data_IF_846833534323
#
_entry.id   IF_846833534323
#
_cell.length_a   1.000
_cell.length_b   1.000
_cell.length_c   1.000
_cell.angle_alpha   90.00
_cell.angle_beta   90.00
_cell.angle_gamma   90.00
#
_symmetry.space_group_name_H-M   'P 1'
#
loop_
_entity.id
_entity.type
_entity.pdbx_description
1 polymer ?
#
# COMPACT_ATOMS: atom_id res chain seq x y z
N UNK A 1 57.16 -10.65 -2.04
CA UNK A 1 55.95 -10.38 -2.94
C UNK A 1 54.83 -11.77 -2.03
N UNK A 2 53.97 -11.16 -1.49
CA UNK A 2 53.00 -12.05 -0.81
C UNK A 2 51.72 -12.57 -1.44
N UNK A 3 51.92 -13.72 -1.93
CA UNK A 3 50.72 -13.84 -2.91
C UNK A 3 49.63 -14.42 -2.07
N UNK A 4 48.33 -13.49 -2.41
CA UNK A 4 46.82 -14.06 -1.74
C UNK A 4 46.88 -15.79 -2.27
N UNK A 5 46.75 -16.38 -0.95
CA UNK A 5 45.72 -17.78 -1.24
C UNK A 5 44.54 -17.96 -2.17
N UNK A 6 45.02 -18.55 -3.26
CA UNK A 6 43.60 -18.83 -4.32
C UNK A 6 42.53 -18.68 -3.32
N UNK A 7 42.13 -19.60 -2.37
CA UNK A 7 40.77 -19.98 -1.56
C UNK A 7 40.24 -17.89 -1.48
N UNK A 8 41.40 -17.45 -1.17
CA UNK A 8 41.07 -15.84 -0.06
C UNK A 8 40.35 -15.03 -1.80
N UNK A 9 40.85 -15.64 -2.76
CA UNK A 9 40.35 -14.56 -4.21
C UNK A 9 38.89 -15.60 -4.61
N UNK A 10 38.35 -16.76 -4.48
CA UNK A 10 37.18 -17.06 -4.77
C UNK A 10 36.64 -16.70 -3.95
N UNK A 11 36.83 -16.61 -2.56
CA UNK A 11 35.98 -16.01 -1.59
C UNK A 11 35.41 -14.67 -1.52
N UNK A 12 36.39 -13.92 -2.03
CA UNK A 12 36.01 -12.25 -2.63
C UNK A 12 35.23 -12.03 -3.93
N UNK A 13 35.65 -12.90 -4.46
CA UNK A 13 34.90 -13.07 -6.39
C UNK A 13 33.41 -13.43 -5.77
N UNK A 14 33.20 -14.47 -4.92
CA UNK A 14 31.70 -15.09 -4.71
C UNK A 14 30.73 -14.15 -4.44
N UNK A 15 31.70 -13.35 -3.17
CA UNK A 15 31.29 -12.02 -2.12
C UNK A 15 30.17 -10.71 -3.31
N UNK A 16 31.01 -10.85 -3.90
CA UNK A 16 31.08 -9.70 -5.41
C UNK A 16 30.08 -9.97 -6.01
N UNK A 17 30.01 -11.08 -6.93
CA UNK A 17 29.04 -11.75 -7.76
C UNK A 17 27.03 -11.95 -7.21
N UNK A 18 27.62 -12.11 -5.51
CA UNK A 18 26.12 -11.91 -4.75
C UNK A 18 26.58 -10.35 -4.30
N UNK A 19 27.06 -9.48 -4.36
CA UNK A 19 26.26 -8.37 -4.20
C UNK A 19 25.72 -7.52 -5.84
N UNK A 20 26.33 -8.35 -6.57
CA UNK A 20 25.87 -7.74 -8.17
C UNK A 20 24.61 -8.48 -8.30
N UNK A 21 24.01 -10.04 -7.98
CA UNK A 21 23.08 -10.40 -8.22
C UNK A 21 21.91 -10.14 -6.77
N UNK A 22 22.27 -9.47 -6.38
CA UNK A 22 21.23 -8.79 -5.08
C UNK A 22 20.20 -7.83 -5.66
N UNK A 23 19.06 -8.48 -5.38
CA UNK A 23 17.57 -7.59 -6.08
C UNK A 23 17.55 -6.42 -5.41
N UNK A 24 16.89 -5.64 -6.39
CA UNK A 24 16.55 -4.05 -6.24
C UNK A 24 15.59 -4.18 -5.03
N UNK A 25 15.99 -3.12 -3.61
CA UNK A 25 14.98 -3.96 -2.66
C UNK A 25 13.19 -3.25 -3.44
N UNK A 26 11.90 -4.10 -3.40
CA UNK A 26 11.22 -3.97 -3.52
C UNK A 26 10.13 -3.12 -2.78
N UNK A 27 9.97 -2.34 -3.37
CA UNK A 27 9.48 -0.90 -2.10
C UNK A 27 7.99 -0.99 -3.49
N UNK A 28 7.03 -1.73 -2.78
CA UNK A 28 5.76 -1.94 -3.15
C UNK A 28 5.37 -0.27 -2.98
N UNK A 29 4.24 0.29 -3.54
CA UNK A 29 3.82 1.43 -3.63
C UNK A 29 1.88 1.65 -3.16
N UNK A 30 1.75 1.77 -1.87
CA UNK A 30 0.37 1.22 -1.11
C UNK A 30 -0.23 3.19 -1.34
N UNK A 31 -0.97 3.08 -2.16
CA UNK A 31 -1.87 4.16 -2.52
C UNK A 31 -3.21 3.56 -2.30
N UNK A 32 -4.32 4.75 -2.18
CA UNK A 32 -5.73 4.44 -2.18
C UNK A 32 -6.84 5.46 -1.81
N UNK A 33 -8.27 5.47 -1.74
CA UNK A 33 -8.98 6.39 -0.87
C UNK A 33 -9.89 5.20 -0.05
N UNK A 34 -10.21 5.94 1.04
CA UNK A 34 -11.08 5.02 2.36
C UNK A 34 -12.62 6.02 2.85
N UNK A 35 -13.32 5.77 2.77
CA UNK A 35 -14.31 6.43 3.49
C UNK A 35 -15.50 5.27 4.44
N UNK A 36 -15.55 5.42 5.85
CA UNK A 36 -16.48 4.47 6.42
C UNK A 36 -16.50 5.35 7.63
N UNK A 37 -17.05 5.01 8.24
CA UNK A 37 -17.77 5.54 9.69
C UNK A 37 -19.27 5.61 10.45
N UNK A 38 -18.73 5.26 11.74
CA UNK A 38 -20.82 5.05 12.70
C UNK A 38 -21.48 6.28 12.33
N UNK A 39 -22.60 5.91 12.52
CA UNK A 39 -23.49 6.61 12.77
C UNK A 39 -24.99 6.36 12.72
N UNK A 40 -25.71 7.34 13.27
CA UNK A 40 -27.38 7.31 13.67
C UNK A 40 -27.94 7.76 12.92
N UNK A 41 -29.19 7.41 12.51
CA UNK A 41 -30.18 8.62 12.75
C UNK A 41 -31.06 9.16 13.68
N UNK A 42 -32.27 9.75 14.26
CA UNK A 42 -32.84 10.29 14.88
C UNK A 42 -33.96 9.18 14.83
N UNK A 43 -34.37 8.67 13.87
CA UNK A 43 -35.29 7.75 13.93
C UNK A 43 -35.11 6.58 14.14
N UNK A 44 -35.83 5.90 15.40
CA UNK A 44 -35.66 4.62 16.41
C UNK A 44 -35.70 3.56 15.65
N UNK A 45 -34.56 2.49 15.11
CA UNK A 45 -34.62 1.16 15.06
C UNK A 45 -34.20 1.51 13.25
N UNK A 46 -34.25 2.58 12.93
CA UNK A 46 -33.30 2.97 11.33
C UNK A 46 -31.71 2.98 11.77
N UNK A 47 -31.25 2.55 10.44
CA UNK A 47 -30.11 2.61 10.32
C UNK A 47 -29.63 4.05 9.58
N UNK A 48 -28.41 4.43 9.64
CA UNK A 48 -27.84 6.13 9.10
C UNK A 48 -28.69 6.21 7.85
N UNK A 49 -29.24 7.35 7.39
CA UNK A 49 -29.93 7.88 6.50
C UNK A 49 -29.02 8.97 5.68
N UNK A 50 -29.25 8.60 4.08
CA UNK A 50 -28.63 9.52 3.27
C UNK A 50 -29.35 10.35 2.40
N UNK A 51 -29.43 11.96 2.68
CA UNK A 51 -30.07 12.58 1.46
C UNK A 51 -29.60 13.13 0.82
N UNK A 52 -30.17 13.96 -0.95
CA UNK A 52 -29.63 14.24 -2.22
C UNK A 52 -30.88 15.18 -2.71
N UNK A 53 -30.25 16.02 -3.56
CA UNK A 53 -30.99 16.84 -4.61
C UNK A 53 -30.85 16.18 -6.13
N UNK A 54 -31.83 15.05 -5.91
CA UNK A 54 -31.43 14.25 -7.28
C UNK A 54 -30.19 13.38 -7.62
N UNK A 55 -29.48 13.38 -8.54
CA UNK A 55 -28.10 12.62 -8.24
C UNK A 55 -27.29 13.31 -7.42
N UNK A 56 -27.06 14.70 -6.86
CA UNK A 56 -26.27 15.28 -6.06
C UNK A 56 -26.24 15.17 -4.72
N UNK A 57 -25.37 15.16 -3.35
CA UNK A 57 -25.44 15.06 -2.28
C UNK A 57 -24.30 16.22 -1.66
N UNK A 58 -24.56 17.12 -1.25
CA UNK A 58 -23.44 17.36 0.13
C UNK A 58 -22.97 16.42 0.94
N UNK A 59 -21.61 15.98 0.59
CA UNK A 59 -20.92 14.97 1.38
C UNK A 59 -20.28 14.52 2.51
N UNK A 60 -20.18 15.61 3.16
CA UNK A 60 -20.14 15.98 4.83
C UNK A 60 -21.18 15.68 6.00
N UNK A 61 -21.18 14.42 6.40
CA UNK A 61 -21.83 13.58 7.03
C UNK A 61 -22.95 12.62 6.28
N UNK A 62 -22.76 12.43 5.19
CA UNK A 62 -23.81 12.10 4.19
C UNK A 62 -23.50 11.00 3.00
N UNK A 63 -22.32 10.33 3.88
CA UNK A 63 -22.43 9.06 3.33
C UNK A 63 -22.76 7.76 3.76
N UNK A 64 -22.94 6.83 3.28
CA UNK A 64 -24.14 5.63 3.87
C UNK A 64 -23.55 4.18 3.48
N UNK A 65 -22.17 4.39 2.58
CA UNK A 65 -21.62 3.32 2.10
C UNK A 65 -19.90 3.21 3.15
N UNK A 66 -19.73 1.91 3.23
CA UNK A 66 -18.53 2.16 2.87
C UNK A 66 -17.52 1.60 2.29
N UNK A 67 -16.63 2.46 1.39
CA UNK A 67 -16.11 2.78 0.39
C UNK A 67 -14.59 2.41 0.69
N UNK A 68 -13.95 1.89 0.01
CA UNK A 68 -12.29 1.84 -0.48
C UNK A 68 -11.85 0.77 -1.68
N UNK A 69 -10.87 1.93 -1.98
CA UNK A 69 -9.98 1.57 -2.84
C UNK A 69 -8.67 1.64 -2.89
N UNK A 70 -8.24 0.19 -3.05
CA UNK A 70 -6.61 -0.18 -2.90
C UNK A 70 -5.96 0.05 -4.12
N UNK A 71 -4.64 0.47 -4.13
CA UNK A 71 -3.92 0.17 -5.40
C UNK A 71 -2.43 -0.24 -4.69
N UNK A 72 -1.75 -1.09 -5.75
CA UNK A 72 -0.42 -1.46 -5.29
C UNK A 72 0.12 -1.42 -6.42
N UNK A 73 1.26 -0.68 -6.32
CA UNK A 73 1.89 -0.59 -7.90
C UNK A 73 3.55 -1.24 -7.23
N UNK A 74 4.53 -1.45 -8.45
CA UNK A 74 5.57 -1.49 -8.15
C UNK A 74 6.35 -1.05 -9.36
N UNK A 75 7.01 -0.12 -9.19
CA UNK A 75 7.94 0.26 -10.04
C UNK A 75 8.92 -0.39 -10.28
N UNK A 76 9.16 -0.53 -11.78
CA UNK A 76 10.05 -1.85 -12.31
C UNK A 76 11.75 -0.94 -13.20
#
# INVERSE_FOLDING_TARGET
MHTPTPYRIATLAAACGALMAATAAQAVDWTGYMRGGPAATSVSGKSRQCYGIGEFKYRLGNECDFYGEFQLAQAM
#
